data_IF_218046053726
#
_entry.id   IF_218046053726
#
_cell.length_a   1.000
_cell.length_b   1.000
_cell.length_c   1.000
_cell.angle_alpha   90.00
_cell.angle_beta   90.00
_cell.angle_gamma   90.00
#
_symmetry.space_group_name_H-M   'P 1'
#
loop_
_entity.id
_entity.type
_entity.pdbx_description
1 polymer ?
#
# COMPACT_ATOMS: atom_id res chain seq x y z
N UNK A 1 -9.30 15.38 -13.87
CA UNK A 1 -10.33 14.05 -13.56
C UNK A 1 -9.47 13.96 -12.57
N UNK A 2 -10.51 14.08 -11.34
CA UNK A 2 -10.09 13.96 -9.76
C UNK A 2 -11.21 13.53 -8.91
N UNK A 3 -11.63 12.29 -9.32
CA UNK A 3 -12.16 11.92 -8.45
C UNK A 3 -11.21 10.15 -8.30
N UNK A 4 -10.56 9.84 -7.30
CA UNK A 4 -11.21 8.88 -6.45
C UNK A 4 -10.10 9.12 -4.93
N UNK A 5 -9.38 10.04 -4.41
CA UNK A 5 -8.99 9.86 -3.35
C UNK A 5 -9.87 9.60 -2.21
N UNK A 6 -10.85 9.63 -2.36
CA UNK A 6 -12.09 9.79 -0.92
C UNK A 6 -12.31 8.27 -0.86
N UNK A 7 -11.97 7.12 -1.24
CA UNK A 7 -12.25 5.48 -0.53
C UNK A 7 -10.74 4.53 -0.49
N UNK A 8 -9.70 4.96 0.23
CA UNK A 8 -8.62 4.09 0.89
C UNK A 8 -9.30 4.25 1.97
N UNK A 9 -9.81 4.38 2.88
CA UNK A 9 -9.99 3.93 4.30
C UNK A 9 -9.27 2.96 5.17
N UNK A 10 -8.94 1.95 4.24
CA UNK A 10 -8.17 0.75 4.85
C UNK A 10 -7.44 -0.30 3.65
N UNK A 11 -6.36 -1.07 3.66
CA UNK A 11 -6.01 -1.66 2.29
C UNK A 11 -5.86 -2.89 3.25
N UNK A 12 -6.32 -4.01 2.70
CA UNK A 12 -6.48 -5.48 3.44
C UNK A 12 -5.56 -6.40 2.24
N UNK A 13 -4.72 -7.28 3.11
CA UNK A 13 -3.93 -8.20 2.17
C UNK A 13 -4.66 -9.34 1.44
N UNK A 14 -4.69 -9.26 -0.22
CA UNK A 14 -5.49 -10.00 -1.44
C UNK A 14 -4.93 -11.05 -1.06
N UNK A 15 -5.47 -12.15 -2.24
CA UNK A 15 -4.74 -13.72 -2.31
C UNK A 15 -3.67 -13.29 -2.99
N UNK A 16 -3.12 -12.51 -3.69
CA UNK A 16 -1.53 -12.25 -4.24
C UNK A 16 -0.30 -11.65 -2.97
N UNK A 17 -0.92 -11.58 -1.88
CA UNK A 17 -0.27 -11.47 -0.35
C UNK A 17 1.29 -12.17 -0.47
N UNK A 18 2.12 -12.13 -0.16
CA UNK A 18 3.25 -13.37 -0.15
C UNK A 18 3.06 -14.21 1.19
N UNK A 19 2.11 -13.23 2.53
CA UNK A 19 1.65 -13.68 3.89
C UNK A 19 -0.03 -14.12 3.81
N UNK A 20 -0.39 -14.23 2.59
CA UNK A 20 -1.59 -14.75 2.37
C UNK A 20 -2.62 -13.43 2.52
N UNK A 21 -4.15 -14.06 2.79
CA UNK A 21 -5.06 -12.95 3.15
C UNK A 21 -5.46 -12.63 4.74
N UNK A 22 -5.67 -11.30 4.84
CA UNK A 22 -5.92 -11.42 6.48
C UNK A 22 -7.09 -10.42 5.86
N UNK A 23 -8.50 -10.59 6.97
CA UNK A 23 -9.56 -9.64 7.34
C UNK A 23 -9.41 -8.49 7.85
N UNK A 24 -7.93 -8.45 8.41
CA UNK A 24 -7.34 -7.30 9.12
C UNK A 24 -6.98 -6.04 8.47
N UNK A 25 -7.29 -4.77 8.36
CA UNK A 25 -6.20 -4.12 7.81
C UNK A 25 -4.96 -3.83 8.53
N UNK A 26 -3.88 -3.66 7.21
CA UNK A 26 -2.70 -3.47 7.02
C UNK A 26 -2.29 -2.09 7.17
N UNK A 27 -3.49 -1.75 5.98
CA UNK A 27 -2.75 0.01 6.01
C UNK A 27 -3.83 0.76 6.59
N UNK A 28 -3.34 2.05 7.17
CA UNK A 28 -4.72 3.16 6.61
C UNK A 28 -4.39 4.47 5.81
N UNK A 29 -4.98 4.87 5.22
CA UNK A 29 -4.43 6.28 4.34
C UNK A 29 -4.94 7.28 5.27
N UNK A 30 -3.96 8.23 5.63
CA UNK A 30 -4.11 9.65 5.90
C UNK A 30 -4.12 10.29 5.15
N UNK A 31 -4.71 11.01 4.71
CA UNK A 31 -4.29 12.39 3.62
C UNK A 31 -3.74 11.41 2.23
N UNK A 32 -2.31 11.52 1.43
CA UNK A 32 -1.86 10.96 0.49
C UNK A 32 -0.44 9.70 1.65
N UNK A 33 -0.69 9.90 2.92
CA UNK A 33 0.03 8.82 3.67
C UNK A 33 -0.09 7.11 3.78
N UNK A 34 0.08 6.15 3.90
CA UNK A 34 0.15 4.89 4.05
C UNK A 34 0.51 4.52 5.58
N UNK A 35 -0.15 3.91 6.32
CA UNK A 35 0.43 4.17 8.00
C UNK A 35 -0.26 2.95 8.00
N UNK A 36 1.27 2.36 8.90
CA UNK A 36 1.05 0.75 9.82
C UNK A 36 -0.47 0.49 10.73
N UNK A 37 -1.36 0.29 10.21
CA UNK A 37 -2.57 -0.38 10.89
C UNK A 37 -2.60 -1.25 12.00
N UNK A 38 -3.31 -1.62 12.85
CA UNK A 38 -3.55 -2.51 14.02
C UNK A 38 -3.06 -4.06 13.44
N UNK A 39 -3.97 -4.36 11.88
CA UNK A 39 -4.17 -5.76 11.62
C UNK A 39 -2.31 -6.06 11.00
N UNK A 40 -1.79 -5.34 10.80
CA UNK A 40 0.06 -4.99 10.77
C UNK A 40 0.60 -6.09 11.51
N UNK A 41 1.72 -7.00 10.80
CA UNK A 41 2.62 -8.14 11.64
C UNK A 41 3.49 -7.28 12.55
N UNK A 42 3.89 -5.91 12.38
CA UNK A 42 4.70 -5.54 13.04
C UNK A 42 4.02 -4.25 13.99
N UNK A 43 2.84 -3.96 13.66
CA UNK A 43 2.10 -3.35 14.25
C UNK A 43 1.63 -2.09 13.40
N UNK A 44 1.12 -0.73 14.46
CA UNK A 44 1.27 0.38 14.36
C UNK A 44 2.04 1.01 13.86
N UNK A 45 2.06 2.15 13.14
CA UNK A 45 3.20 3.20 12.82
C UNK A 45 2.60 4.77 12.74
N UNK A 46 2.90 5.71 13.19
CA UNK A 46 3.23 7.06 13.11
C UNK A 46 4.04 7.88 12.37
N UNK A 47 4.50 7.15 11.73
CA UNK A 47 5.50 7.21 10.25
C UNK A 47 4.71 7.01 8.87
N UNK A 48 4.06 7.45 7.71
CA UNK A 48 3.72 6.82 6.81
C UNK A 48 5.25 5.85 6.07
N UNK A 49 4.48 4.76 6.11
CA UNK A 49 5.56 4.09 5.06
C UNK A 49 5.41 3.96 3.58
N UNK A 50 4.54 4.51 2.78
CA UNK A 50 4.15 4.65 1.61
C UNK A 50 3.57 5.96 1.24
N UNK A 51 3.83 6.64 0.34
CA UNK A 51 3.49 8.18 -0.22
C UNK A 51 2.28 7.81 -1.45
N UNK A 52 1.06 7.89 -1.49
CA UNK A 52 0.16 8.40 -2.71
C UNK A 52 0.69 9.34 -3.81
N UNK A 53 1.43 8.95 -5.00
CA UNK A 53 1.70 10.18 -5.78
C UNK A 53 0.62 9.16 -7.13
N UNK A 54 -0.02 9.96 -7.77
CA UNK A 54 -0.59 9.65 -9.38
C UNK A 54 -1.12 8.08 -9.09
N UNK A 55 -1.88 7.95 -8.38
CA UNK A 55 -1.89 6.20 -8.01
C UNK A 55 -1.39 5.36 -7.96
N UNK A 56 0.01 5.74 -7.54
CA UNK A 56 1.25 5.00 -7.14
C UNK A 56 1.89 5.39 -5.72
N UNK A 57 2.27 4.20 -5.12
CA UNK A 57 2.63 4.07 -3.95
C UNK A 57 4.40 4.31 -4.05
N UNK A 58 4.77 4.96 -3.53
CA UNK A 58 6.20 4.97 -3.35
C UNK A 58 6.45 5.02 -1.99
N UNK A 59 7.68 4.27 -1.47
CA UNK A 59 8.63 4.08 -0.34
C UNK A 59 8.68 5.18 0.43
N UNK A 60 8.27 5.68 1.76
CA UNK A 60 8.68 7.09 2.66
C UNK A 60 9.15 7.18 3.84
N UNK A 61 9.77 7.92 4.32
CA UNK A 61 10.68 7.47 6.09
C UNK A 61 10.36 6.97 6.77
N UNK A 62 9.08 6.23 6.40
CA UNK A 62 8.79 5.33 7.93
C UNK A 62 9.26 4.12 7.35
N UNK A 63 9.32 3.31 6.09
CA UNK A 63 9.71 2.10 5.34
C UNK A 63 10.84 1.72 6.05
N UNK A 64 10.89 0.60 6.28
CA UNK A 64 12.44 -0.18 6.87
C UNK A 64 13.18 -0.03 5.66
N UNK A 65 13.00 0.33 4.46
CA UNK A 65 14.13 0.85 3.17
C UNK A 65 14.23 1.88 3.10
N UNK A 66 13.88 2.79 3.78
CA UNK A 66 13.95 3.95 3.61
C UNK A 66 13.08 4.66 2.02
N UNK A 67 13.02 6.04 1.87
CA UNK A 67 12.74 6.83 0.88
C UNK A 67 13.44 6.36 -0.26
N UNK A 68 12.17 6.27 -0.91
CA UNK A 68 12.26 4.88 -2.44
C UNK A 68 11.82 6.56 -3.49
N UNK A 69 12.41 6.53 -4.83
CA UNK A 69 12.47 7.21 -5.69
C UNK A 69 11.60 6.24 -6.92
N UNK A 70 11.08 4.84 -6.74
CA UNK A 70 10.71 4.12 -7.30
C UNK A 70 9.15 3.64 -7.11
N UNK A 71 7.76 3.45 -7.53
CA UNK A 71 6.52 2.91 -7.20
C UNK A 71 6.88 1.40 -6.96
N UNK A 72 6.51 1.22 -5.35
CA UNK A 72 6.37 -0.13 -5.51
C UNK A 72 5.05 -0.92 -5.51
N UNK A 73 3.87 0.26 -5.35
CA UNK A 73 2.67 -0.63 -6.21
C UNK A 73 1.89 0.50 -6.52
N UNK A 74 0.87 -0.16 -7.89
CA UNK A 74 0.26 0.33 -8.91
C UNK A 74 -1.12 0.59 -8.11
N UNK A 75 -2.13 1.94 -7.86
CA UNK A 75 -3.86 1.17 -7.97
C UNK A 75 -4.23 1.07 -8.90
N UNK A 76 -4.98 0.45 -9.53
CA UNK A 76 -6.07 -0.55 -10.47
C UNK A 76 -7.19 -0.83 -10.04
N UNK A 77 -8.45 -0.31 -9.89
CA UNK A 77 -9.78 -0.68 -9.33
C UNK A 77 -10.05 -0.93 -8.44
N UNK A 78 -9.38 -0.21 -7.32
CA UNK A 78 -9.75 -0.19 -6.00
C UNK A 78 -8.44 -1.62 -5.41
N UNK A 79 -7.40 -2.39 -6.07
CA UNK A 79 -6.47 -2.88 -5.69
C UNK A 79 -5.22 -2.38 -6.28
N UNK A 80 -4.13 -2.75 -5.22
CA UNK A 80 -2.59 -2.50 -5.14
C UNK A 80 -1.65 -3.57 -5.74
N UNK A 81 -1.21 -3.28 -7.12
CA UNK A 81 -0.80 -4.50 -7.42
C UNK A 81 1.10 -4.07 -7.43
N UNK A 82 1.97 -4.65 -7.14
CA UNK A 82 3.57 -4.90 -7.05
C UNK A 82 3.55 -4.27 -8.66
N UNK A 83 4.68 -2.91 -8.66
CA UNK A 83 5.01 -2.32 -9.58
C UNK A 83 6.40 -2.36 -9.60
N UNK A 84 7.23 -2.08 -11.44
CA UNK A 84 8.43 -2.49 -11.36
C UNK A 84 9.57 -2.19 -10.35
N UNK A 85 8.99 -0.94 -8.92
CA UNK A 85 10.14 -0.68 -8.20
C UNK A 85 9.85 -1.81 -7.08
N UNK A 86 9.12 -2.48 -6.50
CA UNK A 86 8.86 -3.70 -5.44
C UNK A 86 9.95 -4.25 -5.64
N UNK A 87 10.80 -4.80 -4.84
CA UNK A 87 12.31 -5.10 -4.35
C UNK A 87 11.80 -6.79 -5.42
N UNK A 88 10.50 -7.17 -5.23
CA UNK A 88 10.29 -9.06 -5.83
C UNK A 88 9.88 -8.43 -6.78
N UNK A 89 9.86 -7.92 -7.53
CA UNK A 89 9.21 -7.18 -9.28
C UNK A 89 7.92 -7.01 -8.72
N UNK A 90 7.17 -6.76 -10.45
CA UNK A 90 6.39 -6.22 -10.94
C UNK A 90 5.20 -7.86 -10.56
N UNK A 91 4.47 -7.84 -10.16
CA UNK A 91 2.78 -8.89 -10.67
C UNK A 91 1.55 -8.70 -10.98
N UNK A 92 1.45 -9.73 -11.33
CA UNK A 92 -0.40 -9.45 -12.10
C UNK A 92 -1.49 -9.88 -11.06
N UNK A 93 -0.93 -10.48 -10.05
CA UNK A 93 -1.90 -10.58 -8.75
C UNK A 93 -1.61 -9.18 -7.68
N UNK A 94 -2.70 -8.77 -7.31
CA UNK A 94 -2.90 -7.86 -5.96
C UNK A 94 -2.16 -7.94 -4.73
N UNK A 95 -1.31 -7.20 -4.14
CA UNK A 95 -1.06 -7.30 -3.12
C UNK A 95 -2.28 -7.17 -1.55
N UNK A 96 -3.19 -5.74 -2.47
CA UNK A 96 -3.66 -5.49 -1.29
C UNK A 96 -4.78 -5.11 -1.98
N UNK A 97 -6.39 -5.21 -1.38
CA UNK A 97 -7.23 -4.28 -1.87
C UNK A 97 -7.61 -3.13 -1.11
N UNK A 98 -8.64 -1.93 -1.68
CA UNK A 98 -9.17 -1.09 -0.48
C UNK A 98 -10.72 -1.83 -0.39
N UNK A 99 -10.29 -1.38 1.12
CA UNK A 99 -11.89 -1.73 2.14
C UNK A 99 -12.64 -0.68 2.48
#
# INVERSE_FOLDING_TARGET
MARDNARMGHLYPDHGHPQGTDPQPWFELRGDGLYLDYGHPLGTSTKPWFQLRDGRLYPDFGHPQGIGTRPWFQLRDDRLYPDYGHPHGPSAQPWFYVG
#
